data_IF_325720450872
#
_entry.id   IF_325720450872
#
_cell.length_a   1.000
_cell.length_b   1.000
_cell.length_c   1.000
_cell.angle_alpha   90.00
_cell.angle_beta   90.00
_cell.angle_gamma   90.00
#
_symmetry.space_group_name_H-M   'P 1'
#
loop_
_entity.id
_entity.type
_entity.pdbx_description
1 polymer ?
#
# COMPACT_ATOMS: atom_id res chain seq x y z
N UNK A 1 41.53 99.45 29.70
CA UNK A 1 39.97 98.39 29.81
C UNK A 1 39.95 97.45 28.58
N UNK A 2 40.15 97.16 27.53
CA UNK A 2 40.17 96.47 26.31
C UNK A 2 40.73 95.28 26.12
N UNK A 3 41.79 94.93 26.77
CA UNK A 3 42.29 93.69 26.42
C UNK A 3 41.94 92.54 27.28
N UNK A 4 40.36 92.68 28.27
CA UNK A 4 40.31 91.33 28.78
C UNK A 4 39.33 91.30 28.60
N UNK A 5 38.50 91.33 27.25
CA UNK A 5 37.05 91.05 26.72
C UNK A 5 37.28 89.36 25.82
N UNK A 6 38.59 90.20 25.15
CA UNK A 6 38.66 88.83 23.81
C UNK A 6 39.56 87.83 24.28
N UNK A 7 39.99 87.61 25.48
CA UNK A 7 40.03 86.18 26.50
C UNK A 7 38.88 85.34 26.87
N UNK A 8 37.97 86.15 27.05
CA UNK A 8 36.87 85.57 27.95
C UNK A 8 36.28 84.52 26.41
N UNK A 9 36.09 84.73 25.03
CA UNK A 9 35.61 84.46 24.26
C UNK A 9 36.26 83.02 23.83
N UNK A 10 37.35 83.27 23.76
CA UNK A 10 38.47 82.08 23.27
C UNK A 10 38.20 80.72 24.53
N UNK A 11 38.26 81.14 25.54
CA UNK A 11 37.46 79.87 26.36
C UNK A 11 36.20 79.69 26.10
N UNK A 12 35.52 80.36 25.27
CA UNK A 12 33.90 79.39 25.94
C UNK A 12 34.24 78.66 24.09
N UNK A 13 35.20 79.20 22.94
CA UNK A 13 35.12 78.21 21.69
C UNK A 13 35.71 77.00 22.44
N UNK A 14 37.10 77.23 22.93
CA UNK A 14 37.35 75.71 22.98
C UNK A 14 36.71 74.60 24.49
N UNK A 15 35.75 75.28 25.18
CA UNK A 15 34.91 74.26 26.21
C UNK A 15 33.66 73.78 24.83
N UNK A 16 33.07 74.62 23.68
CA UNK A 16 32.09 74.23 23.08
C UNK A 16 33.12 72.80 21.95
N UNK A 17 34.30 73.68 21.17
CA UNK A 17 35.25 72.75 21.18
C UNK A 17 35.27 71.17 21.07
N UNK A 18 35.35 71.04 22.77
CA UNK A 18 35.40 69.89 23.66
C UNK A 18 34.38 69.12 23.79
N UNK A 19 33.09 70.02 23.47
CA UNK A 19 31.80 68.65 23.88
C UNK A 19 31.32 68.66 22.55
N UNK A 20 31.80 69.61 21.48
CA UNK A 20 31.80 68.58 20.09
C UNK A 20 32.47 67.61 19.95
N UNK A 21 33.75 67.45 20.06
CA UNK A 21 35.06 66.17 20.31
C UNK A 21 34.40 64.78 21.14
N UNK A 22 34.14 65.46 22.29
CA UNK A 22 33.12 64.46 23.42
C UNK A 22 32.21 63.86 22.64
N UNK A 23 31.13 64.47 22.11
CA UNK A 23 29.96 63.97 21.98
C UNK A 23 30.22 62.93 20.42
N UNK A 24 31.40 63.30 19.21
CA UNK A 24 31.84 62.54 18.05
C UNK A 24 32.62 61.18 18.64
N UNK A 25 33.24 61.49 19.96
CA UNK A 25 33.87 59.93 20.59
C UNK A 25 32.90 59.60 21.47
N UNK A 26 31.65 59.73 21.48
CA UNK A 26 30.06 59.03 22.39
C UNK A 26 30.17 58.25 21.04
N UNK A 27 29.66 59.27 20.11
CA UNK A 27 28.49 58.58 18.73
C UNK A 27 29.52 57.71 18.21
N UNK A 28 30.86 57.48 17.87
CA UNK A 28 31.84 56.89 17.34
C UNK A 28 32.10 55.42 18.04
N UNK A 29 31.70 55.36 19.36
CA UNK A 29 31.85 54.39 20.22
C UNK A 29 30.33 53.79 21.02
N UNK A 30 29.28 54.41 20.22
CA UNK A 30 28.20 53.30 19.89
C UNK A 30 27.51 53.01 18.93
N UNK A 31 28.78 53.56 17.43
CA UNK A 31 28.84 53.11 16.12
C UNK A 31 29.84 51.67 16.29
N UNK A 32 30.62 51.61 16.80
CA UNK A 32 31.22 50.26 16.96
C UNK A 32 30.89 49.17 18.06
N UNK A 33 29.70 49.61 18.70
CA UNK A 33 29.60 48.53 20.00
C UNK A 33 27.93 48.01 18.80
N UNK A 34 27.21 49.11 17.53
CA UNK A 34 26.38 48.39 17.12
C UNK A 34 26.90 47.57 15.71
N UNK A 35 28.33 47.49 15.10
CA UNK A 35 28.31 47.12 14.40
C UNK A 35 28.86 45.40 15.23
N UNK A 36 29.83 45.84 16.53
CA UNK A 36 29.84 44.21 16.85
C UNK A 36 28.63 43.56 16.92
N UNK A 37 27.68 44.06 17.59
CA UNK A 37 25.94 43.57 17.55
C UNK A 37 25.64 42.93 16.34
N UNK A 38 25.94 43.66 15.34
CA UNK A 38 25.64 43.40 14.12
C UNK A 38 26.28 42.12 13.68
N UNK A 39 27.63 41.96 14.11
CA UNK A 39 28.54 40.68 13.32
C UNK A 39 27.91 39.58 14.29
N UNK A 40 27.57 39.91 15.69
CA UNK A 40 26.96 38.64 16.88
C UNK A 40 25.80 38.42 16.07
N UNK A 41 25.06 39.09 15.51
CA UNK A 41 23.50 38.55 15.18
C UNK A 41 23.63 37.86 13.85
N UNK A 42 24.77 38.29 12.84
CA UNK A 42 24.95 37.07 11.61
C UNK A 42 25.47 35.65 12.42
N UNK A 43 26.79 35.84 13.35
CA UNK A 43 27.45 34.78 13.49
C UNK A 43 25.98 33.73 13.90
N UNK A 44 25.39 34.08 14.96
CA UNK A 44 24.20 33.68 15.57
C UNK A 44 22.97 33.45 14.68
N UNK A 45 22.63 33.81 13.75
CA UNK A 45 21.99 33.14 12.35
C UNK A 45 22.34 32.22 11.83
N UNK A 46 23.64 32.51 11.18
CA UNK A 46 24.29 31.23 10.64
C UNK A 46 24.18 29.80 11.24
N UNK A 47 24.64 29.96 12.55
CA UNK A 47 24.44 28.78 13.71
C UNK A 47 23.39 28.46 14.18
N UNK A 48 22.35 29.06 13.61
CA UNK A 48 20.65 28.54 13.59
C UNK A 48 20.70 28.11 12.84
N UNK A 49 20.71 28.54 11.76
CA UNK A 49 20.62 27.56 10.29
C UNK A 49 20.83 26.21 9.86
N UNK A 50 22.54 25.94 10.58
CA UNK A 50 23.11 24.81 10.23
C UNK A 50 22.71 23.89 11.43
N UNK A 51 22.18 24.01 12.80
CA UNK A 51 21.73 24.08 13.88
C UNK A 51 20.50 23.18 13.26
N UNK A 52 19.76 24.24 12.20
CA UNK A 52 18.18 23.41 12.16
C UNK A 52 18.12 22.34 11.06
N UNK A 53 19.91 22.66 10.22
CA UNK A 53 19.41 21.63 9.49
C UNK A 53 20.22 19.93 10.04
N UNK A 54 20.94 20.25 10.99
CA UNK A 54 21.29 19.10 11.40
C UNK A 54 19.84 18.74 12.44
N UNK A 55 19.31 18.94 12.85
CA UNK A 55 18.07 18.72 13.26
C UNK A 55 17.12 18.22 12.80
N UNK A 56 16.69 18.73 11.24
CA UNK A 56 16.00 17.89 10.05
C UNK A 56 16.74 16.64 9.76
N UNK A 57 17.96 17.01 9.26
CA UNK A 57 19.04 15.60 9.08
C UNK A 57 18.30 14.19 10.21
N UNK A 58 18.85 14.59 11.58
CA UNK A 58 17.97 13.83 12.74
C UNK A 58 16.82 13.56 12.77
N UNK A 59 16.00 13.82 12.86
CA UNK A 59 14.40 13.62 12.33
C UNK A 59 14.21 12.55 11.34
N UNK A 60 14.72 13.13 9.71
CA UNK A 60 14.45 12.23 9.20
C UNK A 60 15.41 10.91 8.60
N UNK A 61 16.25 10.81 9.64
CA UNK A 61 17.16 9.46 9.36
C UNK A 61 16.53 8.82 10.87
N UNK A 62 15.94 9.36 12.15
CA UNK A 62 15.01 8.51 12.39
C UNK A 62 13.27 8.12 12.11
N UNK A 63 12.96 8.74 11.36
CA UNK A 63 11.75 8.33 10.63
C UNK A 63 11.68 7.24 9.46
N UNK A 64 13.47 7.43 8.99
CA UNK A 64 13.86 6.44 8.01
C UNK A 64 13.80 5.03 8.51
N UNK A 65 14.47 5.20 10.22
CA UNK A 65 14.59 3.77 10.35
C UNK A 65 13.21 3.49 10.80
N UNK A 66 12.21 4.55 11.41
CA UNK A 66 11.01 3.83 11.95
C UNK A 66 10.08 3.04 11.16
N UNK A 67 10.71 3.45 9.52
CA UNK A 67 9.60 2.88 8.68
C UNK A 67 10.50 2.00 8.12
N UNK A 68 11.68 1.50 8.05
CA UNK A 68 12.25 0.73 7.59
C UNK A 68 12.43 -0.87 8.46
N UNK A 69 12.21 -0.17 9.62
CA UNK A 69 12.39 -1.62 10.94
C UNK A 69 11.36 -1.83 11.46
N UNK A 70 9.71 -0.85 11.29
CA UNK A 70 8.90 -0.90 11.89
C UNK A 70 8.70 -0.58 13.43
N UNK A 71 10.04 0.03 14.02
CA UNK A 71 10.15 -0.16 15.59
C UNK A 71 10.63 1.24 15.24
N UNK A 72 10.64 1.90 17.02
CA UNK A 72 11.23 3.49 16.87
C UNK A 72 12.93 3.64 16.73
N UNK A 73 13.79 4.11 16.24
CA UNK A 73 15.17 4.58 16.25
C UNK A 73 15.93 4.24 17.76
N UNK A 74 17.33 3.63 17.56
CA UNK A 74 17.41 3.79 18.92
C UNK A 74 18.32 4.96 18.92
N UNK A 75 18.91 5.54 20.05
CA UNK A 75 19.58 7.10 19.96
C UNK A 75 20.83 6.76 19.09
N UNK A 76 20.97 7.91 18.43
CA UNK A 76 22.31 7.67 17.27
C UNK A 76 22.91 9.49 17.39
N UNK A 77 24.14 9.88 17.39
CA UNK A 77 24.69 10.94 17.20
C UNK A 77 25.47 11.10 16.11
N UNK A 78 25.76 12.43 15.48
CA UNK A 78 26.71 12.22 14.51
C UNK A 78 27.38 13.45 13.92
N UNK A 79 27.61 13.58 12.81
CA UNK A 79 27.79 15.02 12.07
C UNK A 79 27.00 15.19 10.58
N UNK A 80 26.95 15.85 10.51
CA UNK A 80 26.60 16.09 9.26
C UNK A 80 27.02 17.65 8.21
N UNK A 81 27.67 17.79 7.23
CA UNK A 81 28.28 18.37 6.69
C UNK A 81 30.34 18.25 6.82
N UNK A 82 30.73 19.48 6.40
CA UNK A 82 32.24 19.10 6.39
C UNK A 82 33.03 20.85 6.78
N UNK A 83 33.90 20.68 7.12
CA UNK A 83 34.87 21.67 7.57
C UNK A 83 33.98 22.75 8.58
N UNK A 84 34.02 24.24 8.33
CA UNK A 84 33.79 25.35 9.07
C UNK A 84 31.87 24.95 9.13
N UNK A 85 31.32 24.05 8.25
CA UNK A 85 30.02 24.43 8.20
C UNK A 85 29.28 22.58 8.93
N UNK A 86 30.02 22.38 9.29
CA UNK A 86 29.79 20.67 10.44
C UNK A 86 29.22 20.86 11.57
N UNK A 87 27.69 20.24 11.48
CA UNK A 87 27.06 19.89 13.00
C UNK A 87 27.00 19.30 13.61
N UNK A 88 26.58 18.93 14.76
CA UNK A 88 26.35 17.85 15.43
C UNK A 88 24.77 17.70 15.58
N UNK A 89 24.31 16.18 15.02
CA UNK A 89 23.57 15.94 15.52
C UNK A 89 23.05 14.59 16.75
N UNK A 90 21.99 14.62 16.95
CA UNK A 90 21.71 13.57 18.04
C UNK A 90 20.29 13.24 17.88
N UNK A 91 19.49 12.11 17.84
CA UNK A 91 18.20 11.89 17.69
C UNK A 91 18.49 11.05 18.99
N UNK A 92 16.91 10.64 19.65
CA UNK A 92 16.05 9.83 20.28
C UNK A 92 14.99 9.55 20.19
N UNK A 93 14.08 8.58 20.68
CA UNK A 93 12.64 7.98 20.40
C UNK A 93 12.03 7.35 21.36
N UNK A 94 10.74 7.53 21.45
CA UNK A 94 10.14 7.00 22.41
C UNK A 94 8.70 6.02 21.74
N UNK A 95 8.69 5.04 21.95
CA UNK A 95 7.38 4.12 21.89
C UNK A 95 6.31 4.26 22.56
N UNK A 96 5.12 4.44 22.09
CA UNK A 96 4.09 4.79 22.20
C UNK A 96 2.80 3.82 21.57
N UNK A 97 2.33 3.11 21.79
CA UNK A 97 1.42 1.71 20.68
C UNK A 97 1.74 1.84 19.14
N UNK A 98 1.39 2.12 18.47
CA UNK A 98 1.57 2.36 16.84
C UNK A 98 2.26 3.22 16.82
N UNK A 99 2.74 4.13 17.06
CA UNK A 99 3.19 5.26 17.04
C UNK A 99 5.11 5.41 17.63
N UNK A 100 5.74 6.15 16.85
CA UNK A 100 7.53 6.70 17.43
C UNK A 100 6.93 8.41 17.53
N UNK A 101 7.17 8.62 19.10
CA UNK A 101 7.83 9.81 18.86
C UNK A 101 9.16 9.78 19.04
N UNK A 102 10.00 11.24 18.17
CA UNK A 102 11.15 11.25 17.26
C UNK A 102 11.35 12.65 18.40
N UNK A 103 12.82 12.81 18.47
CA UNK A 103 13.55 13.76 18.82
C UNK A 103 14.30 14.38 18.33
N UNK A 104 15.16 14.89 17.44
CA UNK A 104 15.96 15.11 16.55
C UNK A 104 16.74 16.65 17.25
N UNK A 105 17.76 16.54 17.69
CA UNK A 105 18.75 17.59 17.77
C UNK A 105 20.15 18.26 17.18
N UNK A 106 20.34 19.03 16.50
CA UNK A 106 20.95 19.88 15.81
C UNK A 106 21.63 20.41 16.69
N UNK A 107 22.99 20.80 16.90
CA UNK A 107 23.71 21.59 17.50
C UNK A 107 25.43 22.01 16.39
N UNK A 108 25.77 23.09 17.26
CA UNK A 108 26.71 23.78 16.70
C UNK A 108 27.25 24.88 17.66
N UNK A 109 28.20 24.76 18.27
CA UNK A 109 29.39 25.48 19.73
C UNK A 109 27.84 25.62 20.58
N UNK A 110 27.49 26.71 20.78
CA UNK A 110 26.43 27.12 21.84
C UNK A 110 25.21 27.59 21.34
N UNK A 111 25.09 26.99 20.07
CA UNK A 111 23.60 26.87 19.31
C UNK A 111 23.24 25.69 19.34
N UNK A 112 21.65 25.70 19.87
CA UNK A 112 21.27 23.95 19.29
C UNK A 112 19.80 24.20 19.05
N UNK A 113 19.10 23.18 18.19
CA UNK A 113 17.89 23.85 17.43
C UNK A 113 17.14 22.05 17.77
N UNK A 114 15.83 21.97 18.54
CA UNK A 114 15.14 20.86 18.83
C UNK A 114 13.77 20.58 17.78
N UNK A 115 13.70 19.73 17.21
CA UNK A 115 12.32 19.23 16.62
C UNK A 115 11.98 17.97 17.05
N UNK A 116 10.09 18.26 16.92
CA UNK A 116 9.90 16.82 17.62
C UNK A 116 8.86 16.38 16.90
N UNK A 117 8.25 14.85 16.14
CA UNK A 117 7.44 14.38 15.62
C UNK A 117 7.11 13.18 15.92
N UNK A 118 5.27 12.42 15.35
CA UNK A 118 5.07 11.37 15.54
C UNK A 118 4.87 10.88 14.55
N UNK A 119 5.31 10.02 14.36
CA UNK A 119 5.00 9.21 13.37
C UNK A 119 4.19 7.33 13.12
N UNK A 120 3.93 6.49 12.79
CA UNK A 120 2.93 5.93 12.60
C UNK A 120 3.85 4.81 12.37
N UNK A 121 3.69 3.96 13.18
CA UNK A 121 5.03 2.53 13.02
C UNK A 121 4.26 1.83 11.67
N UNK A 122 2.90 1.90 11.22
CA UNK A 122 2.31 0.96 10.32
C UNK A 122 1.32 1.80 9.21
N UNK A 123 0.58 1.25 7.86
CA UNK A 123 -0.12 1.08 7.21
C UNK A 123 -0.23 -0.46 6.83
N UNK A 124 -0.98 -1.09 7.58
CA UNK A 124 -1.01 -2.57 8.20
C UNK A 124 -1.89 -3.22 6.82
N UNK A 125 -0.42 -3.95 5.87
CA UNK A 125 -1.15 -4.21 4.73
C UNK A 125 -1.20 -6.41 5.79
N UNK A 126 -2.19 -7.18 5.67
CA UNK A 126 -2.13 -8.22 6.52
C UNK A 126 -1.89 -9.07 4.97
N UNK A 127 -1.64 -10.64 5.28
CA UNK A 127 -2.23 -12.02 5.01
C UNK A 127 -3.58 -11.84 4.31
N UNK A 128 -5.02 -11.62 4.77
CA UNK A 128 -5.84 -11.02 4.87
C UNK A 128 -6.19 -10.16 5.73
N UNK A 129 -7.45 -9.17 4.59
CA UNK A 129 -7.97 -7.71 4.97
C UNK A 129 -9.40 -8.34 5.02
N UNK A 130 -10.32 -7.87 6.40
CA UNK A 130 -12.00 -8.27 6.05
C UNK A 130 -12.45 -7.06 6.77
N UNK A 131 -13.75 -6.68 6.58
CA UNK A 131 -14.52 -5.84 7.84
C UNK A 131 -15.09 -6.03 8.48
N UNK A 132 -15.39 -7.44 8.80
CA UNK A 132 -15.65 -8.16 9.55
C UNK A 132 -15.99 -9.51 9.43
N UNK A 133 -16.45 -10.54 10.25
CA UNK A 133 -17.62 -11.73 10.06
C UNK A 133 -16.75 -12.80 11.14
N UNK A 134 -16.51 -14.00 10.54
CA UNK A 134 -16.30 -15.33 11.04
C UNK A 134 -15.38 -15.92 10.30
N UNK A 135 -14.05 -16.33 10.93
CA UNK A 135 -12.85 -17.04 10.53
C UNK A 135 -13.06 -18.35 11.49
N UNK A 136 -13.18 -20.00 10.11
CA UNK A 136 -13.07 -20.97 10.80
C UNK A 136 -12.15 -21.95 10.15
N UNK A 137 -11.24 -22.51 10.83
CA UNK A 137 -9.69 -22.91 10.40
C UNK A 137 -10.09 -23.72 10.71
N UNK A 138 -10.28 -25.17 10.16
CA UNK A 138 -10.92 -26.47 10.32
C UNK A 138 -10.34 -27.59 10.12
N UNK A 139 -9.09 -27.29 8.77
CA UNK A 139 -8.29 -28.33 8.43
C UNK A 139 -6.63 -28.44 9.48
N UNK A 140 -6.09 -29.53 9.61
CA UNK A 140 -5.53 -29.44 10.67
C UNK A 140 -4.06 -28.96 9.99
N UNK A 141 -3.72 -28.29 8.74
CA UNK A 141 -2.23 -27.38 8.11
C UNK A 141 -3.04 -26.13 7.64
N UNK A 142 -4.69 -25.98 8.12
CA UNK A 142 -5.34 -24.30 7.99
C UNK A 142 -4.45 -23.14 8.15
N UNK A 143 -4.03 -22.51 7.43
CA UNK A 143 -3.20 -21.39 8.64
C UNK A 143 -3.46 -20.05 7.41
N UNK A 144 -3.30 -19.02 7.94
CA UNK A 144 -3.34 -17.42 7.46
C UNK A 144 -1.97 -16.93 8.34
N UNK A 145 -1.06 -16.08 7.47
CA UNK A 145 0.46 -15.81 7.54
C UNK A 145 0.53 -15.02 6.99
N UNK A 146 1.31 -14.10 8.01
CA UNK A 146 1.56 -12.59 7.53
C UNK A 146 2.87 -12.07 6.83
N UNK A 147 3.38 -13.67 6.42
CA UNK A 147 4.26 -13.87 5.28
C UNK A 147 4.49 -15.05 4.56
N UNK A 148 4.81 -15.27 3.31
CA UNK A 148 5.26 -16.21 3.00
C UNK A 148 6.37 -16.87 3.07
N UNK A 149 7.98 -16.17 2.17
CA UNK A 149 9.14 -16.50 2.11
C UNK A 149 9.67 -15.74 3.08
N UNK A 150 10.62 -16.39 3.60
CA UNK A 150 12.22 -15.92 4.11
C UNK A 150 12.92 -14.54 3.86
N UNK A 151 12.04 -14.13 2.81
CA UNK A 151 12.06 -12.80 2.94
C UNK A 151 11.61 -11.54 3.61
N UNK A 152 12.18 -11.14 4.74
CA UNK A 152 11.60 -10.67 6.22
C UNK A 152 12.26 -9.26 5.36
N UNK A 153 12.85 -9.22 4.51
CA UNK A 153 13.90 -8.05 4.29
C UNK A 153 13.01 -7.17 3.74
N UNK A 154 11.83 -7.38 2.85
CA UNK A 154 11.24 -6.21 2.00
C UNK A 154 10.17 -5.47 3.00
N UNK A 155 9.63 -5.99 3.82
CA UNK A 155 8.20 -5.35 4.53
C UNK A 155 8.49 -5.95 6.12
N UNK A 156 9.06 -6.95 6.88
CA UNK A 156 8.96 -7.79 7.77
C UNK A 156 8.07 -8.79 8.15
N UNK A 157 7.39 -9.01 8.89
CA UNK A 157 6.27 -10.17 9.19
C UNK A 157 4.79 -9.22 9.88
N UNK A 158 4.18 -9.22 8.59
CA UNK A 158 2.80 -8.35 8.90
C UNK A 158 1.88 -9.51 9.81
N UNK A 159 0.84 -8.31 10.15
CA UNK A 159 -0.77 -9.04 10.69
C UNK A 159 -1.24 -10.24 9.67
N UNK A 160 -1.28 -11.35 9.85
CA UNK A 160 -1.42 -12.26 9.14
C UNK A 160 -3.21 -11.62 8.87
N UNK A 161 -3.87 -11.33 10.00
CA UNK A 161 -4.98 -10.76 9.54
C UNK A 161 -5.32 -9.59 10.15
N UNK A 162 -5.97 -8.60 9.34
CA UNK A 162 -6.90 -7.19 9.40
C UNK A 162 -8.16 -7.32 9.44
N UNK A 163 -8.39 -7.02 10.65
CA UNK A 163 -10.68 -7.14 10.64
C UNK A 163 -10.92 -5.53 11.37
N UNK A 164 -11.80 -5.50 10.48
CA UNK A 164 -13.13 -4.15 10.89
C UNK A 164 -13.50 -4.29 11.96
N UNK A 165 -13.72 -4.96 12.52
CA UNK A 165 -14.65 -5.49 13.35
C UNK A 165 -13.74 -7.08 14.17
N UNK A 166 -14.13 -7.40 15.38
CA UNK A 166 -14.07 -8.32 16.40
C UNK A 166 -14.60 -9.62 15.72
N UNK A 167 -13.61 -10.62 15.12
CA UNK A 167 -13.97 -11.72 14.33
C UNK A 167 -14.58 -13.04 15.43
N UNK A 168 -15.37 -13.71 15.03
CA UNK A 168 -15.84 -14.66 15.22
C UNK A 168 -14.94 -16.13 14.69
N UNK A 169 -15.20 -17.31 15.45
CA UNK A 169 -14.50 -18.42 14.77
C UNK A 169 -13.85 -19.19 15.88
N UNK A 170 -13.23 -19.97 14.95
CA UNK A 170 -12.35 -21.78 15.80
C UNK A 170 -10.91 -21.32 15.39
N UNK A 171 -10.41 -20.73 15.43
CA UNK A 171 -9.33 -20.22 15.36
C UNK A 171 -7.97 -20.34 16.33
N UNK A 172 -6.51 -20.62 16.48
CA UNK A 172 -5.68 -20.64 16.67
C UNK A 172 -4.89 -19.22 16.37
N UNK A 173 -4.09 -18.38 17.28
CA UNK A 173 -3.37 -17.43 17.48
C UNK A 173 -1.82 -17.43 17.81
N UNK A 174 -0.99 -17.50 16.91
CA UNK A 174 0.08 -17.95 17.22
C UNK A 174 1.17 -16.58 16.66
N UNK A 175 1.69 -15.50 18.05
CA UNK A 175 2.31 -14.51 17.00
C UNK A 175 4.08 -15.03 17.10
N UNK A 176 4.34 -14.29 15.70
CA UNK A 176 5.52 -15.01 15.40
C UNK A 176 6.75 -13.81 15.43
N UNK A 177 7.83 -14.37 15.25
CA UNK A 177 8.95 -12.97 14.97
C UNK A 177 9.82 -13.09 13.79
N UNK A 178 9.85 -15.12 13.61
CA UNK A 178 10.19 -14.95 11.89
C UNK A 178 9.11 -15.90 11.29
N UNK A 179 9.29 -15.89 9.92
CA UNK A 179 8.38 -16.21 8.92
C UNK A 179 8.71 -17.76 8.60
N UNK A 180 7.45 -18.42 9.68
CA UNK A 180 7.85 -20.03 9.28
C UNK A 180 6.93 -20.29 7.53
N UNK A 181 8.17 -21.47 7.25
CA UNK A 181 7.87 -21.80 6.00
C UNK A 181 6.22 -22.47 5.65
N UNK A 182 5.97 -23.02 6.81
CA UNK A 182 4.78 -24.40 6.49
C UNK A 182 4.13 -23.58 8.13
N UNK A 183 3.29 -22.32 8.60
CA UNK A 183 2.42 -22.32 9.33
C UNK A 183 1.50 -23.51 10.50
N UNK A 184 1.59 -23.73 11.57
CA UNK A 184 1.41 -24.97 11.81
C UNK A 184 -0.50 -24.91 12.15
N UNK A 185 -1.44 -24.37 11.35
CA UNK A 185 -3.08 -23.96 11.86
C UNK A 185 -2.75 -22.72 12.67
N UNK A 186 -4.34 -22.05 12.34
CA UNK A 186 -4.18 -20.40 12.95
C UNK A 186 -3.51 -19.45 11.98
N UNK A 187 -3.97 -18.60 12.96
CA UNK A 187 -3.64 -17.41 13.01
C UNK A 187 -1.86 -16.94 12.59
N UNK A 188 -1.47 -16.59 11.83
CA UNK A 188 0.05 -16.40 12.31
C UNK A 188 0.62 -14.88 11.65
N UNK A 189 1.67 -14.22 12.39
CA UNK A 189 1.79 -12.64 12.25
C UNK A 189 2.45 -12.14 13.47
N UNK A 190 3.11 -10.85 12.88
CA UNK A 190 3.39 -10.06 14.58
C UNK A 190 2.77 -8.44 14.11
N UNK A 191 1.48 -8.57 14.82
CA UNK A 191 0.97 -9.29 15.89
C UNK A 191 -0.09 -10.42 14.93
N UNK A 192 -0.40 -11.15 15.34
CA UNK A 192 -1.18 -12.32 13.95
C UNK A 192 -2.69 -11.88 14.02
N UNK A 193 -3.13 -10.92 14.29
CA UNK A 193 -4.21 -10.46 13.75
C UNK A 193 -4.41 -9.01 14.72
N UNK A 194 -4.83 -7.96 13.76
CA UNK A 194 -4.99 -6.69 14.48
C UNK A 194 -6.42 -6.62 13.87
N UNK A 195 -7.20 -5.69 14.89
CA UNK A 195 -8.48 -4.77 15.07
C UNK A 195 -8.19 -3.39 14.58
N UNK A 196 -8.66 -2.99 13.68
CA UNK A 196 -8.50 -1.83 12.54
C UNK A 196 -10.31 -1.04 12.46
N UNK A 197 -10.76 -1.03 13.65
CA UNK A 197 -12.44 0.07 13.03
C UNK A 197 -12.61 0.93 12.48
N UNK A 198 -11.20 1.36 12.05
CA UNK A 198 -11.74 2.42 10.92
C UNK A 198 -11.34 1.96 9.55
N UNK A 199 -11.30 0.36 9.15
CA UNK A 199 -11.51 -0.09 8.21
C UNK A 199 -12.95 -0.45 7.38
N UNK A 200 -13.03 1.01 6.41
CA UNK A 200 -14.45 1.47 5.48
C UNK A 200 -13.99 0.40 4.46
N UNK A 201 -14.67 1.37 3.35
CA UNK A 201 -14.49 0.18 2.31
C UNK A 201 -13.20 -0.21 1.71
N UNK A 202 -12.92 -1.65 1.56
CA UNK A 202 -11.63 -2.00 1.21
C UNK A 202 -11.15 -1.73 -0.27
N UNK A 203 -11.78 -1.69 -1.04
CA UNK A 203 -10.84 -1.19 -2.41
C UNK A 203 -10.90 -0.16 -2.28
N UNK A 204 -10.92 1.37 -1.77
CA UNK A 204 -10.39 2.07 -1.71
C UNK A 204 -8.88 2.18 -1.07
N UNK A 205 -9.02 1.31 -0.23
CA UNK A 205 -7.37 1.18 0.09
C UNK A 205 -6.66 0.19 -1.09
N UNK A 206 -7.27 -0.65 -1.48
CA UNK A 206 -6.59 -1.30 -2.41
C UNK A 206 -6.22 -0.80 -3.66
N UNK A 207 -7.17 0.00 -4.01
CA UNK A 207 -7.38 0.41 -5.93
C UNK A 207 -7.13 1.91 -6.00
N UNK A 208 -6.46 2.43 -6.66
CA UNK A 208 -6.41 3.91 -7.13
C UNK A 208 -7.81 4.24 -7.64
N UNK A 209 -8.86 4.15 -7.01
CA UNK A 209 -10.50 4.71 -7.56
C UNK A 209 -11.04 5.92 -6.55
N UNK A 210 -11.69 6.54 -7.71
CA UNK A 210 -11.95 7.70 -6.60
C UNK A 210 -13.89 7.30 -6.54
N UNK A 211 -14.40 7.76 -5.62
CA UNK A 211 -15.75 7.32 -5.38
C UNK A 211 -16.51 9.22 -5.68
N UNK A 212 -16.83 8.98 -6.95
CA UNK A 212 -16.81 9.90 -8.32
C UNK A 212 -18.50 10.58 -8.11
N UNK A 213 -19.45 9.83 -7.33
CA UNK A 213 -20.70 9.83 -6.87
C UNK A 213 -21.19 10.16 -5.45
N UNK A 214 -19.85 9.90 -4.24
CA UNK A 214 -19.93 10.69 -3.15
C UNK A 214 -20.76 8.91 -2.15
N UNK A 215 -21.03 8.60 -2.70
CA UNK A 215 -22.39 7.24 -1.71
C UNK A 215 -21.11 6.00 -0.58
N UNK A 216 -20.27 6.02 -0.86
CA UNK A 216 -19.00 5.08 0.00
C UNK A 216 -18.82 4.12 -0.41
N UNK A 217 -18.90 4.09 -1.68
CA UNK A 217 -19.15 2.41 -2.14
C UNK A 217 -18.04 2.95 -3.45
N UNK A 218 -17.37 1.67 -3.10
CA UNK A 218 -15.95 1.76 -4.09
C UNK A 218 -15.94 1.29 -5.55
N UNK A 219 -16.55 -0.26 -5.69
CA UNK A 219 -17.10 -1.30 -6.16
C UNK A 219 -17.33 -0.67 -7.86
N UNK A 220 -18.57 -0.10 -7.50
CA UNK A 220 -18.64 0.47 -8.82
C UNK A 220 -17.83 1.38 -9.23
N UNK A 221 -17.20 2.51 -8.64
CA UNK A 221 -15.98 2.96 -9.57
C UNK A 221 -15.02 2.20 -9.88
N UNK A 222 -14.57 0.97 -8.72
CA UNK A 222 -13.70 0.16 -9.71
C UNK A 222 -14.62 -0.44 -11.08
N UNK A 223 -15.40 -0.99 -11.06
CA UNK A 223 -16.22 -0.93 -12.31
C UNK A 223 -16.04 -0.36 -13.38
N UNK A 224 -16.50 0.89 -13.34
CA UNK A 224 -16.33 2.43 -13.92
C UNK A 224 -14.26 2.25 -14.47
N UNK A 225 -13.57 2.24 -13.41
CA UNK A 225 -12.04 2.14 -13.85
C UNK A 225 -11.58 0.60 -14.63
N UNK A 226 -11.87 -0.18 -14.50
CA UNK A 226 -12.12 -1.61 -15.60
C UNK A 226 -12.27 -1.01 -16.80
N UNK A 227 -14.05 -0.62 -16.99
CA UNK A 227 -14.45 -0.81 -17.83
C UNK A 227 -13.56 0.57 -18.85
N UNK A 228 -13.11 1.26 -18.15
CA UNK A 228 -12.22 2.33 -18.95
C UNK A 228 -10.91 1.56 -19.64
N UNK A 229 -10.43 1.33 -18.46
CA UNK A 229 -8.93 0.36 -18.67
C UNK A 229 -9.30 -0.59 -19.98
N UNK A 230 -10.23 -1.21 -20.06
CA UNK A 230 -9.98 -2.59 -20.84
C UNK A 230 -11.14 -2.17 -21.64
N UNK A 231 -11.71 -1.61 -21.56
CA UNK A 231 -12.89 -0.64 -23.14
C UNK A 231 -13.85 -1.73 -22.72
N UNK A 232 -14.30 -1.75 -21.85
CA UNK A 232 -15.37 -3.01 -21.81
C UNK A 232 -16.29 -2.22 -20.85
N UNK A 233 -18.07 -2.61 -20.53
CA UNK A 233 -18.63 -2.81 -19.67
C UNK A 233 -18.59 -3.61 -18.66
N UNK A 234 -18.03 -3.39 -17.67
CA UNK A 234 -18.16 -4.30 -16.37
C UNK A 234 -18.58 -4.41 -15.34
N UNK A 235 -20.00 -3.23 -15.71
CA UNK A 235 -21.27 -3.59 -14.81
C UNK A 235 -22.07 -4.11 -15.91
N UNK A 236 -22.46 -3.95 -16.87
CA UNK A 236 -23.17 -4.65 -17.79
C UNK A 236 -22.52 -5.51 -18.74
N UNK A 237 -21.59 -6.02 -18.41
CA UNK A 237 -21.10 -7.38 -18.63
C UNK A 237 -20.70 -6.91 -20.56
N UNK A 238 -20.51 -6.06 -20.96
CA UNK A 238 -20.90 -6.21 -22.68
C UNK A 238 -19.04 -5.39 -22.81
N UNK A 239 -19.08 -5.27 -24.38
CA UNK A 239 -18.15 -4.64 -24.82
C UNK A 239 -18.31 -4.24 -26.18
N UNK A 240 -17.84 -3.02 -26.03
CA UNK A 240 -18.36 -1.91 -27.43
C UNK A 240 -16.64 -2.31 -28.51
N UNK A 241 -16.86 -2.19 -29.68
CA UNK A 241 -15.65 -1.95 -30.85
C UNK A 241 -14.98 -3.94 -30.87
N UNK A 242 -16.02 -4.91 -30.19
CA UNK A 242 -15.27 -6.22 -30.90
C UNK A 242 -15.35 -6.44 -31.96
N UNK A 243 -14.15 -7.17 -32.56
CA UNK A 243 -14.27 -7.76 -33.81
C UNK A 243 -15.26 -8.65 -34.16
N UNK A 244 -16.03 -8.66 -35.09
CA UNK A 244 -17.09 -9.46 -35.77
C UNK A 244 -16.43 -10.75 -35.75
N UNK A 245 -15.35 -11.44 -36.46
CA UNK A 245 -14.75 -12.23 -35.75
C UNK A 245 -14.67 -12.72 -34.47
N UNK A 246 -15.22 -12.24 -33.43
CA UNK A 246 -14.59 -12.99 -32.13
C UNK A 246 -16.09 -11.97 -31.18
N UNK A 247 -17.55 -12.14 -32.04
CA UNK A 247 -18.14 -12.09 -31.26
C UNK A 247 -19.19 -13.41 -31.72
N UNK A 248 -19.39 -14.11 -30.13
CA UNK A 248 -19.73 -15.11 -30.16
C UNK A 248 -21.01 -15.51 -29.72
N UNK A 249 -22.50 -16.08 -30.05
CA UNK A 249 -23.63 -15.98 -29.67
C UNK A 249 -24.16 -17.55 -29.68
N UNK A 250 -24.20 -17.99 -28.08
CA UNK A 250 -24.85 -19.15 -27.47
C UNK A 250 -26.67 -19.43 -27.85
N UNK A 251 -27.19 -19.76 -28.67
CA UNK A 251 -28.22 -20.00 -28.53
C UNK A 251 -29.18 -20.71 -27.95
N UNK A 252 -28.50 -22.21 -27.61
CA UNK A 252 -29.21 -23.08 -27.42
C UNK A 252 -28.27 -24.46 -26.45
N UNK A 253 -28.34 -24.63 -25.25
CA UNK A 253 -27.61 -25.51 -24.70
C UNK A 253 -27.38 -25.21 -23.18
N UNK A 254 -27.29 -25.81 -22.17
CA UNK A 254 -27.30 -26.14 -20.81
C UNK A 254 -25.47 -25.45 -21.10
N UNK A 255 -25.13 -26.06 -21.64
CA UNK A 255 -23.41 -25.85 -22.23
C UNK A 255 -23.17 -25.75 -23.73
N UNK A 256 -22.43 -24.83 -23.69
CA UNK A 256 -21.76 -23.88 -25.01
C UNK A 256 -20.52 -24.06 -24.69
N UNK A 257 -19.68 -24.93 -25.91
CA UNK A 257 -18.38 -25.09 -26.14
C UNK A 257 -17.66 -23.92 -26.97
N UNK A 258 -16.91 -22.88 -26.72
CA UNK A 258 -16.44 -22.25 -27.67
C UNK A 258 -14.88 -22.38 -27.87
N UNK A 259 -14.25 -22.48 -29.31
CA UNK A 259 -13.12 -22.41 -29.50
C UNK A 259 -12.58 -20.93 -30.27
N UNK A 260 -11.81 -20.45 -29.02
CA UNK A 260 -11.57 -18.78 -29.95
C UNK A 260 -10.16 -18.80 -30.93
N UNK A 261 -10.71 -18.51 -32.11
CA UNK A 261 -9.77 -18.97 -33.45
C UNK A 261 -8.55 -17.73 -32.93
N UNK A 262 -7.43 -18.19 -33.15
CA UNK A 262 -6.52 -17.57 -33.36
C UNK A 262 -6.07 -15.96 -33.77
N UNK A 263 -6.83 -15.41 -34.71
CA UNK A 263 -7.66 -13.88 -35.03
C UNK A 263 -8.48 -13.24 -34.19
N UNK A 264 -8.06 -13.69 -33.04
CA UNK A 264 -8.95 -13.06 -31.50
C UNK A 264 -7.74 -13.00 -30.72
N UNK A 265 -6.45 -13.26 -30.76
CA UNK A 265 -5.10 -12.81 -29.98
C UNK A 265 -5.19 -11.48 -30.25
N UNK A 266 -4.77 -10.67 -29.31
CA UNK A 266 -4.66 -9.33 -28.44
C UNK A 266 -5.91 -8.71 -28.96
N UNK A 267 -7.16 -9.24 -29.12
CA UNK A 267 -8.85 -8.63 -29.47
C UNK A 267 -9.36 -8.57 -28.26
N UNK A 268 -10.42 -8.09 -28.38
CA UNK A 268 -11.89 -8.05 -27.20
C UNK A 268 -12.72 -9.47 -27.92
N UNK A 269 -12.96 -10.27 -27.10
CA UNK A 269 -13.97 -11.51 -27.87
C UNK A 269 -15.09 -11.29 -26.67
N UNK A 270 -15.85 -10.83 -27.45
CA UNK A 270 -17.41 -10.83 -26.59
C UNK A 270 -18.44 -12.55 -27.20
N UNK A 271 -18.97 -12.91 -25.59
CA UNK A 271 -19.91 -13.86 -25.67
C UNK A 271 -20.64 -13.78 -25.18
N UNK A 272 -21.97 -13.47 -26.39
CA UNK A 272 -23.39 -13.35 -25.66
C UNK A 272 -23.86 -14.56 -25.27
N UNK A 273 -25.09 -14.85 -24.22
CA UNK A 273 -25.80 -16.12 -23.85
C UNK A 273 -27.23 -15.47 -24.51
N UNK A 274 -27.76 -15.61 -25.38
CA UNK A 274 -29.29 -15.13 -26.29
C UNK A 274 -30.10 -16.17 -26.30
N UNK A 275 -31.34 -15.85 -25.51
CA UNK A 275 -32.63 -16.69 -25.73
C UNK A 275 -33.03 -17.82 -24.67
N UNK A 276 -32.65 -19.06 -24.30
CA UNK A 276 -33.25 -19.96 -23.50
C UNK A 276 -32.31 -20.17 -22.45
N UNK A 277 -30.86 -19.95 -22.69
CA UNK A 277 -29.68 -19.73 -22.06
C UNK A 277 -29.78 -18.84 -20.61
N UNK A 278 -29.94 -19.52 -19.59
CA UNK A 278 -29.83 -18.98 -18.77
C UNK A 278 -28.36 -18.43 -18.35
N UNK A 279 -28.23 -17.01 -17.94
CA UNK A 279 -26.62 -16.97 -17.50
C UNK A 279 -26.59 -17.39 -15.99
N UNK A 280 -27.25 -17.84 -15.49
CA UNK A 280 -26.73 -18.51 -14.40
C UNK A 280 -26.82 -20.57 -14.48
N UNK A 281 -26.98 -20.62 -15.77
CA UNK A 281 -27.30 -22.48 -16.13
C UNK A 281 -26.43 -22.65 -17.24
N UNK A 282 -25.81 -21.71 -17.95
CA UNK A 282 -25.07 -22.17 -19.39
C UNK A 282 -23.76 -22.23 -19.13
N UNK A 283 -23.17 -23.08 -18.90
CA UNK A 283 -21.49 -23.06 -18.85
C UNK A 283 -21.02 -22.95 -20.30
N UNK A 284 -20.18 -21.94 -20.25
CA UNK A 284 -19.55 -21.63 -21.29
C UNK A 284 -18.21 -22.12 -21.62
N UNK A 285 -18.08 -23.45 -22.15
CA UNK A 285 -16.45 -24.48 -22.13
C UNK A 285 -15.75 -23.52 -22.94
N UNK A 286 -14.88 -22.53 -22.41
CA UNK A 286 -13.78 -21.86 -23.52
C UNK A 286 -12.23 -22.88 -23.61
N UNK A 287 -12.30 -23.42 -24.41
CA UNK A 287 -11.29 -24.24 -25.05
C UNK A 287 -10.05 -24.02 -25.64
N UNK A 288 -9.06 -24.33 -25.69
CA UNK A 288 -7.76 -24.05 -26.31
C UNK A 288 -7.11 -22.86 -25.85
N UNK A 289 -5.80 -22.16 -26.45
CA UNK A 289 -4.79 -21.94 -25.65
C UNK A 289 -5.19 -19.91 -25.49
N UNK A 290 -5.79 -19.86 -24.57
CA UNK A 290 -6.78 -18.14 -24.37
C UNK A 290 -5.78 -17.24 -24.57
N UNK A 291 -4.37 -17.15 -24.51
CA UNK A 291 -3.23 -16.50 -24.17
C UNK A 291 -3.24 -14.97 -25.48
N UNK A 292 -2.84 -13.96 -24.54
CA UNK A 292 -3.51 -12.31 -25.06
C UNK A 292 -4.86 -12.24 -25.13
N UNK A 293 -5.91 -12.27 -24.48
CA UNK A 293 -7.28 -11.65 -24.87
C UNK A 293 -7.90 -11.50 -23.77
N UNK A 294 -9.19 -10.94 -24.22
CA UNK A 294 -10.08 -9.85 -23.51
C UNK A 294 -11.23 -10.20 -23.33
N UNK A 295 -12.01 -11.25 -22.47
CA UNK A 295 -12.72 -11.97 -22.85
C UNK A 295 -14.38 -11.52 -22.25
N UNK A 296 -15.15 -11.08 -23.12
CA UNK A 296 -16.76 -10.62 -22.06
C UNK A 296 -17.52 -11.71 -22.08
N UNK A 297 -18.51 -11.76 -21.31
CA UNK A 297 -19.62 -12.65 -21.19
C UNK A 297 -20.83 -12.34 -20.40
N UNK A 298 -21.86 -12.19 -20.39
CA UNK A 298 -22.83 -12.00 -19.67
C UNK A 298 -23.17 -13.32 -18.93
N UNK A 299 -23.17 -14.63 -19.33
CA UNK A 299 -22.93 -16.17 -18.56
C UNK A 299 -21.82 -16.12 -18.15
N UNK A 300 -21.74 -17.70 -17.67
CA UNK A 300 -21.23 -18.24 -16.69
C UNK A 300 -19.81 -18.72 -17.68
N UNK A 301 -18.46 -18.36 -17.56
CA UNK A 301 -17.22 -18.96 -17.93
C UNK A 301 -16.93 -20.33 -17.26
N UNK A 302 -16.21 -21.08 -18.15
CA UNK A 302 -16.04 -22.35 -17.70
C UNK A 302 -14.09 -22.45 -18.67
N UNK A 303 -13.28 -22.38 -17.56
CA UNK A 303 -11.52 -22.46 -18.43
C UNK A 303 -11.10 -23.46 -17.36
N UNK A 304 -10.67 -24.60 -18.48
CA UNK A 304 -10.32 -25.80 -18.64
C UNK A 304 -8.66 -26.06 -19.39
N UNK A 305 -8.38 -24.77 -20.10
CA UNK A 305 -7.44 -24.65 -20.77
C UNK A 305 -6.14 -23.85 -19.96
N UNK A 306 -5.16 -23.93 -20.80
CA UNK A 306 -3.99 -22.97 -20.36
C UNK A 306 -4.35 -21.69 -20.66
N UNK A 307 -4.11 -20.56 -19.32
CA UNK A 307 -4.14 -19.16 -20.08
C UNK A 307 -3.07 -18.20 -19.49
N UNK A 308 -2.41 -17.20 -20.46
CA UNK A 308 -1.90 -16.49 -19.99
C UNK A 308 -1.73 -14.97 -20.09
N UNK A 309 -1.61 -14.05 -20.01
CA UNK A 309 -2.00 -12.66 -20.31
C UNK A 309 -3.52 -12.15 -21.24
N UNK A 310 -4.48 -13.00 -19.67
CA UNK A 310 -5.59 -12.97 -20.55
C UNK A 310 -6.58 -12.20 -19.12
N UNK A 311 -7.30 -11.18 -19.84
CA UNK A 311 -8.11 -10.53 -18.87
C UNK A 311 -9.80 -11.29 -19.22
N UNK A 312 -10.68 -11.92 -18.30
CA UNK A 312 -11.98 -12.52 -18.58
C UNK A 312 -12.86 -11.98 -17.32
N UNK A 313 -13.95 -11.14 -17.71
CA UNK A 313 -15.16 -10.94 -17.84
C UNK A 313 -16.84 -11.41 -17.63
N UNK A 314 -17.18 -11.76 -16.39
CA UNK A 314 -17.96 -12.77 -16.69
C UNK A 314 -19.62 -12.28 -15.30
N UNK A 315 -20.40 -13.14 -15.41
CA UNK A 315 -20.90 -13.02 -14.21
C UNK A 315 -20.95 -14.45 -13.53
N UNK A 316 -20.29 -15.26 -13.70
CA UNK A 316 -19.66 -16.11 -12.94
C UNK A 316 -18.39 -17.11 -13.83
N UNK A 317 -17.19 -17.20 -13.00
CA UNK A 317 -15.96 -17.84 -14.06
C UNK A 317 -15.90 -19.55 -13.15
N UNK A 318 -15.86 -20.40 -13.62
CA UNK A 318 -15.25 -21.51 -13.12
C UNK A 318 -13.87 -21.82 -14.05
N UNK A 319 -12.63 -21.59 -13.20
CA UNK A 319 -11.54 -22.74 -13.66
C UNK A 319 -11.31 -24.02 -13.04
N UNK A 320 -11.50 -24.85 -13.68
CA UNK A 320 -11.62 -26.28 -13.67
C UNK A 320 -10.47 -26.78 -14.34
N UNK A 321 -9.24 -26.79 -14.02
CA UNK A 321 -7.86 -27.04 -14.16
C UNK A 321 -7.44 -28.72 -13.71
N UNK A 322 -7.34 -29.47 -14.54
CA UNK A 322 -7.42 -30.91 -14.41
C UNK A 322 -5.98 -30.99 -14.97
N UNK A 323 -5.45 -30.51 -16.11
CA UNK A 323 -4.21 -30.54 -16.52
C UNK A 323 -3.82 -29.40 -16.98
N UNK A 324 -4.35 -28.22 -16.47
CA UNK A 324 -3.89 -26.86 -17.73
C UNK A 324 -3.33 -26.07 -15.89
N UNK A 325 -2.29 -24.79 -16.29
CA UNK A 325 -1.94 -23.48 -16.26
C UNK A 325 -2.34 -22.29 -16.63
N UNK A 326 -3.05 -21.83 -15.64
CA UNK A 326 -3.53 -20.22 -15.52
C UNK A 326 -2.73 -19.59 -14.90
N UNK A 327 -1.90 -18.90 -16.04
CA UNK A 327 -0.97 -17.64 -15.18
C UNK A 327 -1.04 -16.34 -15.86
N UNK A 328 -0.71 -15.49 -14.96
CA UNK A 328 -0.45 -14.00 -15.19
C UNK A 328 0.35 -13.94 -16.59
N UNK A 329 0.74 -13.17 -17.47
CA UNK A 329 1.89 -12.45 -17.93
C UNK A 329 2.43 -11.46 -17.64
N UNK A 330 3.29 -10.65 -18.80
CA UNK A 330 3.66 -9.45 -18.81
C UNK A 330 2.83 -8.15 -18.72
N UNK A 331 1.04 -8.54 -19.07
CA UNK A 331 0.26 -7.49 -19.23
C UNK A 331 -0.89 -7.68 -17.79
N UNK A 332 -0.05 -9.02 -17.05
CA UNK A 332 -1.13 -9.08 -16.41
C UNK A 332 -2.62 -10.33 -16.83
N UNK A 333 -3.49 -11.09 -15.47
CA UNK A 333 -4.27 -11.16 -15.81
C UNK A 333 -5.64 -10.84 -14.94
N UNK A 334 -6.31 -10.53 -15.56
CA UNK A 334 -7.44 -10.23 -14.60
C UNK A 334 -8.96 -11.07 -14.52
N UNK A 335 -9.16 -11.97 -13.47
CA UNK A 335 -10.31 -12.49 -13.70
C UNK A 335 -11.47 -11.39 -12.55
N UNK A 336 -12.78 -11.35 -13.37
CA UNK A 336 -13.37 -10.63 -13.27
C UNK A 336 -14.48 -10.86 -13.19
N UNK A 337 -15.33 -11.51 -11.81
CA UNK A 337 -17.14 -12.23 -12.04
C UNK A 337 -17.96 -10.69 -11.01
N UNK A 338 -18.86 -10.15 -11.53
CA UNK A 338 -20.07 -9.20 -10.90
C UNK A 338 -20.98 -10.93 -9.93
N UNK A 339 -20.69 -11.91 -9.70
CA UNK A 339 -20.91 -13.04 -9.26
C UNK A 339 -19.88 -14.03 -8.60
N UNK A 340 -19.89 -15.06 -8.36
CA UNK A 340 -18.97 -15.87 -7.85
C UNK A 340 -17.59 -16.42 -8.96
N UNK A 341 -16.72 -16.85 -8.23
CA UNK A 341 -15.40 -16.93 -8.67
C UNK A 341 -15.10 -18.33 -7.88
N UNK A 342 -15.11 -19.39 -8.84
CA UNK A 342 -14.63 -20.60 -8.49
C UNK A 342 -13.38 -21.36 -8.78
N UNK A 343 -12.14 -21.67 -8.50
CA UNK A 343 -10.95 -22.43 -8.56
C UNK A 343 -11.18 -24.14 -8.52
N UNK A 344 -11.48 -24.90 -9.06
CA UNK A 344 -11.48 -25.94 -9.01
C UNK A 344 -10.25 -26.85 -8.99
N UNK A 345 -9.29 -26.69 -8.62
CA UNK A 345 -7.93 -27.29 -8.85
C UNK A 345 -7.76 -28.72 -8.21
N UNK A 346 -7.32 -29.65 -9.77
CA UNK A 346 -7.31 -31.06 -9.62
C UNK A 346 -5.72 -31.19 -9.87
N UNK A 347 -4.79 -31.50 -8.34
CA UNK A 347 -3.38 -31.78 -8.76
C UNK A 347 -1.96 -31.05 -9.65
N UNK A 348 -1.38 -30.24 -8.52
CA UNK A 348 -0.64 -29.70 -8.42
C UNK A 348 -0.03 -28.01 -9.08
N UNK A 349 -1.26 -27.58 -9.31
CA UNK A 349 -1.49 -26.77 -10.72
C UNK A 349 -1.15 -25.18 -10.27
N UNK A 350 -0.66 -24.26 -10.75
CA UNK A 350 -0.35 -23.06 -9.98
C UNK A 350 -1.63 -22.20 -10.71
N UNK A 351 -2.00 -21.12 -10.31
CA UNK A 351 -3.20 -19.93 -10.83
C UNK A 351 -2.72 -18.91 -10.05
N UNK A 352 -1.78 -18.25 -11.56
CA UNK A 352 -1.06 -17.07 -11.55
C UNK A 352 0.26 -17.74 -11.00
N UNK A 353 1.34 -17.04 -11.33
CA UNK A 353 3.14 -17.25 -10.85
C UNK A 353 3.88 -15.98 -9.61
N UNK A 354 4.61 -16.34 -9.40
CA UNK A 354 5.71 -15.39 -8.60
C UNK A 354 5.61 -13.79 -9.94
N UNK A 355 6.05 -14.11 -10.52
CA UNK A 355 6.76 -13.07 -12.21
C UNK A 355 5.40 -12.94 -12.50
N UNK A 356 4.22 -13.72 -12.50
CA UNK A 356 3.01 -13.16 -13.20
C UNK A 356 1.46 -14.25 -11.96
N UNK A 357 1.62 -12.59 -11.41
CA UNK A 357 0.62 -13.05 -10.56
C UNK A 357 -0.83 -12.40 -11.40
N UNK A 358 -2.16 -13.09 -10.99
CA UNK A 358 -3.30 -12.77 -11.20
C UNK A 358 -3.88 -12.14 -10.18
N UNK A 359 -4.96 -11.10 -11.32
CA UNK A 359 -6.03 -10.55 -9.83
C UNK A 359 -7.01 -11.10 -9.82
N UNK A 360 -7.65 -11.59 -8.54
CA UNK A 360 -9.19 -12.27 -8.58
C UNK A 360 -10.28 -11.15 -8.38
N UNK A 361 -11.13 -10.69 -8.92
CA UNK A 361 -12.41 -9.74 -8.64
C UNK A 361 -13.85 -10.54 -8.28
N UNK A 362 -14.32 -10.78 -7.41
CA UNK A 362 -15.64 -11.33 -7.09
C UNK A 362 -16.47 -10.88 -6.25
N UNK A 363 -17.47 -10.27 -7.55
CA UNK A 363 -18.95 -9.74 -6.50
C UNK A 363 -19.39 -10.07 -5.55
N UNK A 364 -19.55 -11.96 -5.59
CA UNK A 364 -20.25 -12.23 -4.38
C UNK A 364 -19.77 -13.09 -3.39
N UNK A 365 -18.87 -14.06 -3.98
CA UNK A 365 -17.67 -15.08 -3.84
C UNK A 365 -16.59 -15.55 -4.40
N UNK A 366 -15.79 -16.12 -3.12
CA UNK A 366 -14.57 -17.01 -3.86
C UNK A 366 -14.53 -17.90 -3.73
N UNK A 367 -14.23 -18.94 -4.31
CA UNK A 367 -14.35 -20.55 -3.26
C UNK A 367 -13.13 -21.11 -3.92
N UNK A 368 -12.17 -22.37 -3.16
CA UNK A 368 -11.25 -22.82 -4.29
C UNK A 368 -11.47 -23.91 -3.28
N UNK A 369 -11.84 -25.21 -4.44
CA UNK A 369 -11.49 -26.35 -3.96
C UNK A 369 -11.51 -26.97 -4.88
N UNK A 370 -11.01 -28.80 -4.66
CA UNK A 370 -10.75 -29.60 -5.41
C UNK A 370 -9.70 -30.74 -4.43
N UNK A 371 -9.20 -31.62 -5.49
CA UNK A 371 -8.16 -32.36 -4.86
C UNK A 371 -6.71 -32.08 -5.64
N UNK A 372 -5.90 -32.28 -4.36
CA UNK A 372 -4.49 -32.00 -5.09
C UNK A 372 -3.91 -30.63 -4.41
N UNK A 373 -2.66 -30.16 -4.34
CA UNK A 373 -2.32 -29.37 -3.79
C UNK A 373 -1.50 -28.20 -4.75
N UNK A 374 -2.75 -27.50 -4.74
CA UNK A 374 -2.71 -25.93 -5.63
C UNK A 374 -1.79 -24.50 -5.26
N UNK A 375 -1.13 -24.14 -6.07
CA UNK A 375 -1.02 -22.70 -5.71
C UNK A 375 -1.81 -21.84 -6.43
N UNK A 376 -1.92 -20.37 -5.69
CA UNK A 376 -2.83 -19.47 -6.26
C UNK A 376 -1.77 -18.02 -5.60
N UNK A 377 -1.36 -17.82 -7.30
CA UNK A 377 -0.16 -16.28 -6.62
C UNK A 377 -0.89 -15.05 -7.01
N UNK A 378 -1.22 -13.93 -6.45
CA UNK A 378 -1.94 -13.13 -6.76
C UNK A 378 -2.58 -11.86 -5.33
N UNK A 379 -3.55 -11.04 -6.31
CA UNK A 379 -4.65 -10.27 -5.47
C UNK A 379 -6.14 -10.92 -5.72
N UNK A 380 -6.71 -11.50 -4.64
CA UNK A 380 -8.23 -11.73 -4.39
C UNK A 380 -8.80 -10.72 -3.85
N UNK A 381 -9.78 -10.27 -4.09
CA UNK A 381 -11.33 -9.49 -3.84
C UNK A 381 -11.91 -10.08 -3.48
N UNK A 382 -12.68 -9.79 -2.55
CA UNK A 382 -14.22 -10.10 -3.17
C UNK A 382 -15.50 -8.97 -1.89
N UNK A 383 -16.79 -8.84 -3.08
CA UNK A 383 -17.39 -7.45 -2.32
C UNK A 383 -18.66 -8.55 -1.43
N UNK A 384 -18.54 -9.98 -1.62
CA UNK A 384 -19.50 -10.82 -0.54
C UNK A 384 -19.37 -10.97 0.38
N UNK A 385 -19.84 -12.30 0.63
CA UNK A 385 -20.23 -12.98 2.32
C UNK A 385 -19.02 -14.41 1.84
N UNK A 386 -18.76 -14.77 0.75
CA UNK A 386 -18.25 -16.09 0.98
C UNK A 386 -17.16 -16.25 0.66
N UNK A 387 -16.41 -16.86 1.06
CA UNK A 387 -15.08 -17.23 1.05
C UNK A 387 -14.33 -18.75 1.57
N UNK A 388 -14.66 -19.71 0.83
CA UNK A 388 -14.66 -20.93 1.04
C UNK A 388 -13.54 -21.65 -0.03
N UNK A 389 -12.68 -22.25 0.98
CA UNK A 389 -11.53 -23.13 0.92
C UNK A 389 -11.75 -24.17 1.17
N UNK A 390 -11.90 -25.41 0.71
CA UNK A 390 -12.41 -26.64 0.99
C UNK A 390 -10.99 -27.26 0.35
N UNK A 391 -10.16 -27.25 -0.69
CA UNK A 391 -8.99 -28.17 -1.26
C UNK A 391 -7.53 -28.25 0.07
N UNK A 392 -6.83 -28.35 -0.81
CA UNK A 392 -5.13 -28.51 -0.34
C UNK A 392 -4.47 -27.30 -1.15
N UNK A 393 -4.47 -25.70 -0.81
CA UNK A 393 -4.59 -25.03 -1.60
C UNK A 393 -3.18 -23.84 -0.47
N UNK A 394 -2.24 -23.12 -1.82
CA UNK A 394 -1.40 -22.46 -1.13
C UNK A 394 -1.75 -21.20 -1.85
N UNK A 395 -2.04 -19.83 -0.64
CA UNK A 395 -2.48 -18.54 -1.31
C UNK A 395 -1.34 -17.45 -1.34
N UNK A 396 -0.67 -17.19 -2.44
CA UNK A 396 0.33 -16.04 -1.78
C UNK A 396 0.09 -14.96 -3.00
N UNK A 397 0.38 -13.86 -2.02
CA UNK A 397 -0.32 -12.83 -1.68
C UNK A 397 -1.24 -11.60 -1.07
N UNK A 398 -2.62 -11.67 -1.25
CA UNK A 398 -3.06 -10.94 -0.24
C UNK A 398 -5.04 -11.38 -1.01
N UNK A 399 -5.75 -11.26 0.45
CA UNK A 399 -6.71 -12.19 -0.15
C UNK A 399 -7.65 -10.40 1.01
N UNK A 400 -8.80 -9.62 0.09
CA UNK A 400 -9.31 -9.15 0.55
C UNK A 400 -11.23 -9.47 0.83
N UNK A 401 -11.99 -9.11 1.68
CA UNK A 401 -13.24 -8.98 2.12
C UNK A 401 -13.65 -8.16 2.24
N UNK A 402 -14.25 -6.76 1.43
CA UNK A 402 -14.97 -6.16 2.03
C UNK A 402 -16.53 -6.18 2.46
N UNK A 403 -16.92 -6.87 2.84
CA UNK A 403 -18.23 -7.54 3.42
C UNK A 403 -17.99 -7.73 4.53
N UNK A 404 -18.94 -6.92 5.73
CA UNK A 404 -18.75 -6.89 6.87
C UNK A 404 -19.57 -8.43 7.68
N UNK A 405 -20.00 -9.12 7.07
CA UNK A 405 -20.30 -10.16 7.16
C UNK A 405 -19.99 -11.09 6.41
N UNK A 406 -18.34 -11.35 6.44
CA UNK A 406 -17.30 -12.07 5.70
C UNK A 406 -17.73 -13.71 6.34
N UNK A 407 -17.78 -14.71 5.53
CA UNK A 407 -17.17 -15.81 6.56
C UNK A 407 -16.01 -16.67 5.21
N UNK A 408 -15.09 -16.45 5.86
CA UNK A 408 -13.22 -17.57 5.79
C UNK A 408 -14.00 -18.97 6.27
N UNK A 409 -14.42 -20.31 5.38
CA UNK A 409 -14.60 -21.06 5.92
C UNK A 409 -12.81 -22.00 4.80
N UNK A 410 -12.21 -22.39 5.81
CA UNK A 410 -11.02 -23.01 5.43
C UNK A 410 -11.26 -24.74 6.01
N UNK A 411 -12.00 -25.22 5.28
CA UNK A 411 -12.13 -26.94 5.64
C UNK A 411 -11.08 -27.74 5.72
N UNK A 412 -10.17 -27.06 4.73
CA UNK A 412 -9.43 -27.47 3.62
C UNK A 412 -8.22 -27.67 4.07
N UNK A 413 -6.72 -28.14 3.82
CA UNK A 413 -5.43 -27.97 4.27
C UNK A 413 -5.28 -26.30 3.60
N UNK A 414 -5.43 -25.49 3.91
CA UNK A 414 -5.39 -24.75 2.47
C UNK A 414 -4.12 -23.60 3.29
N UNK A 415 -3.14 -22.72 2.94
CA UNK A 415 -2.37 -22.04 3.69
C UNK A 415 -2.40 -20.52 3.12
N UNK A 416 -2.89 -19.58 3.34
CA UNK A 416 -2.56 -18.18 2.82
C UNK A 416 -1.45 -17.17 3.69
N UNK A 417 -1.14 -16.72 2.22
CA UNK A 417 0.56 -16.20 2.94
C UNK A 417 0.62 -14.85 2.27
N UNK A 418 1.14 -13.95 3.42
CA UNK A 418 0.92 -12.38 2.55
C UNK A 418 2.63 -12.53 1.75
N UNK A 419 2.61 -12.21 0.62
CA UNK A 419 3.70 -11.94 -0.23
C UNK A 419 4.02 -10.86 -1.00
N UNK A 420 4.44 -9.69 -0.69
CA UNK A 420 4.56 -8.47 -1.12
C UNK A 420 5.55 -8.21 -2.07
N UNK A 421 6.13 -9.20 -2.81
CA UNK A 421 7.15 -9.74 -3.67
C UNK A 421 5.48 -9.70 -5.11
N UNK A 422 5.10 -10.67 -4.48
CA UNK A 422 3.49 -10.74 -5.33
C UNK A 422 2.66 -9.61 -5.73
N UNK A 423 2.84 -8.77 -4.37
CA UNK A 423 1.70 -7.52 -4.74
C UNK A 423 2.49 -6.69 -5.63
N UNK A 424 3.88 -6.33 -5.37
CA UNK A 424 4.30 -5.49 -6.32
C UNK A 424 4.65 -6.25 -8.15
N UNK A 425 4.60 -6.97 -8.19
CA UNK A 425 4.40 -7.04 -9.35
C UNK A 425 3.54 -7.51 -10.10
N UNK A 426 2.20 -7.70 -9.14
CA UNK A 426 0.67 -6.88 -9.46
C UNK A 426 0.35 -5.67 -10.24
N UNK A 427 1.63 -4.82 -8.85
CA UNK A 427 1.09 -3.72 -9.20
C UNK A 427 1.90 -2.78 -10.25
N UNK A 428 3.06 -3.41 -10.90
CA UNK A 428 4.15 -3.46 -12.04
C UNK A 428 3.33 -4.51 -13.26
N UNK A 429 2.05 -5.13 -13.12
CA UNK A 429 1.76 -5.36 -14.49
C UNK A 429 0.30 -4.58 -14.48
N UNK A 430 0.00 -4.15 -13.59
CA UNK A 430 -1.66 -3.29 -13.89
C UNK A 430 -1.61 -2.11 -13.36
N UNK A 431 -0.89 -1.49 -12.92
CA UNK A 431 -0.51 0.23 -12.10
C UNK A 431 -2.08 0.07 -12.08
N UNK A 432 -2.31 1.86 -12.69
CA UNK A 432 -3.98 1.97 -11.99
C UNK A 432 -4.70 0.64 -12.59
N UNK A 433 -5.81 0.65 -11.75
CA UNK A 433 -6.54 0.88 -10.84
C UNK A 433 -5.94 0.60 -9.55
N UNK A 434 -4.32 0.03 -9.28
CA UNK A 434 -4.12 -0.47 -8.28
C UNK A 434 -3.20 0.41 -7.31
N UNK A 435 -3.81 0.63 -6.18
CA UNK A 435 -2.60 1.43 -5.46
C UNK A 435 -1.24 1.01 -4.92
N UNK A 436 -0.22 1.13 -5.40
CA UNK A 436 0.76 0.74 -4.85
C UNK A 436 1.46 0.02 -3.98
N UNK A 437 1.91 -0.93 -3.78
CA UNK A 437 1.67 -1.74 -2.43
C UNK A 437 3.11 -0.91 -1.44
N UNK A 438 2.67 -0.11 -0.28
CA UNK A 438 3.95 -0.11 0.20
C UNK A 438 3.70 -0.82 1.77
N UNK A 439 5.12 -0.75 2.09
CA UNK A 439 4.82 -1.39 3.63
C UNK A 439 4.92 -0.59 4.42
N UNK A 440 3.69 -0.63 5.32
CA UNK A 440 4.01 0.35 6.11
C UNK A 440 4.50 0.03 7.51
N UNK A 441 5.46 0.81 8.29
CA UNK A 441 5.40 2.23 8.16
C UNK A 441 5.41 2.84 7.00
N UNK A 442 4.95 4.32 7.07
CA UNK A 442 4.31 4.62 5.86
C UNK A 442 5.31 5.17 5.10
N UNK A 443 5.17 6.39 4.00
CA UNK A 443 5.74 7.84 3.29
C UNK A 443 5.87 8.93 4.20
N UNK A 444 7.06 8.79 4.63
CA UNK A 444 7.48 9.99 5.56
C UNK A 444 7.32 11.59 5.27
N UNK A 445 6.91 11.86 3.97
CA UNK A 445 7.47 13.57 3.88
C UNK A 445 5.45 14.45 4.18
N UNK A 446 4.43 13.73 4.39
CA UNK A 446 3.33 14.89 4.51
C UNK A 446 3.11 14.35 6.45
N UNK A 447 3.55 13.48 6.81
CA UNK A 447 2.95 13.51 8.25
C UNK A 447 4.53 14.19 8.64
N UNK A 448 5.38 14.27 8.57
CA UNK A 448 6.65 15.56 9.21
C UNK A 448 6.31 17.28 8.93
N UNK A 449 5.47 17.38 8.04
CA UNK A 449 5.09 18.69 7.73
C UNK A 449 4.03 19.13 8.38
N UNK A 450 3.27 18.09 9.10
CA UNK A 450 1.94 18.70 10.38
C UNK A 450 2.00 18.41 11.86
N UNK A 451 3.61 17.57 11.65
CA UNK A 451 3.73 17.03 13.72
C UNK A 451 4.95 17.79 13.86
N UNK A 452 5.45 18.77 13.21
CA UNK A 452 6.77 19.67 13.16
C UNK A 452 6.74 21.07 14.69
N UNK A 453 6.52 20.30 15.87
CA UNK A 453 7.12 21.30 16.89
C UNK A 453 8.52 21.99 16.83
N UNK A 454 8.89 23.44 16.56
CA UNK A 454 10.33 23.68 17.20
C UNK A 454 10.22 24.21 17.48
N UNK A 455 10.51 23.92 19.33
CA UNK A 455 10.81 24.96 20.09
C UNK A 455 12.43 25.61 19.91
N UNK A 456 12.35 27.08 19.81
CA UNK A 456 13.73 27.50 19.98
C UNK A 456 14.06 27.51 21.41
#
# INVERSE_FOLDING_TARGET
MYENMYKNEQGFVMISALAIVALLLALAGAAMIMSELGHLSLSSEKRYQLANWAAEYAVYDGVNYAVEYAACPPNKSGTVGTGFNQANYIYYSVAAADYCFIHGKGSIGNGSVVKTLVVPKTAAWGGMVTRGGTINLQGNAAAIAGCDTSDTSSCGIMPGVISGSELGGNYGTTATTTCAANPVGGLVGSPPMLIDPSLGDLFARYFDVTDTDSDGVFWDDLQNTLSAKFGIDAAGLTSDGTDAACQFTCTTATSCTITLPASCDNKKAYIACTGSCSPSATNLLLQGSLNNKTIVSDGHIYIDSNMANTNVFSNNITLDLTNETVAGGTAGSTLYAAGTITAAGNGGRNIGTASDPLIILAGNSFAAGGSGNSTLCGLIATNGTGMEITGSYEIKGALINNSTSALLNNTGNADIKFNMGILKEVYAQFGNPFKRPTCGGGNINSTIQNTKLTVY
#
